data_IF_718245543140
#
_entry.id   IF_718245543140
#
_cell.length_a   1.000
_cell.length_b   1.000
_cell.length_c   1.000
_cell.angle_alpha   90.00
_cell.angle_beta   90.00
_cell.angle_gamma   90.00
#
_symmetry.space_group_name_H-M   'P 1'
#
loop_
_entity.id
_entity.type
_entity.pdbx_description
1 polymer ?
#
# COMPACT_ATOMS: atom_id res chain seq x y z
N UNK A 1 -3.46 24.91 -0.45
CA UNK A 1 -3.43 23.73 -1.52
C UNK A 1 -4.10 22.33 -1.17
N UNK A 2 -4.84 22.22 -2.69
CA UNK A 2 -5.79 21.30 -2.39
C UNK A 2 -5.48 19.99 -2.46
N UNK A 3 -5.85 18.80 -1.46
CA UNK A 3 -5.08 17.49 -1.68
C UNK A 3 -5.22 17.03 -3.64
N UNK A 4 -4.98 16.81 -3.77
CA UNK A 4 -4.98 15.89 -5.12
C UNK A 4 -5.52 14.59 -5.05
N UNK A 5 -6.79 14.21 -4.74
CA UNK A 5 -6.77 13.21 -3.75
C UNK A 5 -7.16 12.19 -4.97
N UNK A 6 -6.94 12.66 -5.84
CA UNK A 6 -7.70 11.98 -7.64
C UNK A 6 -5.90 11.39 -8.29
N UNK A 7 -4.81 11.85 -7.28
CA UNK A 7 -3.62 11.58 -8.20
C UNK A 7 -3.87 9.65 -8.42
N UNK A 8 -2.99 9.54 -9.30
CA UNK A 8 -2.85 8.10 -9.74
C UNK A 8 -0.98 8.32 -9.12
N UNK A 9 -1.13 6.75 -8.26
CA UNK A 9 0.07 6.70 -7.55
C UNK A 9 0.79 5.13 -8.19
N UNK A 10 1.74 4.64 -7.95
CA UNK A 10 2.29 3.59 -8.57
C UNK A 10 3.36 2.97 -7.55
N UNK A 11 3.13 2.15 -6.76
CA UNK A 11 4.19 1.42 -5.72
C UNK A 11 4.60 0.16 -6.38
N UNK A 12 5.83 0.26 -5.96
CA UNK A 12 6.74 -1.01 -6.88
C UNK A 12 7.29 -1.70 -5.71
N UNK A 13 6.96 -2.55 -5.15
CA UNK A 13 7.28 -3.23 -3.98
C UNK A 13 7.66 -4.70 -4.50
N UNK A 14 8.87 -4.39 -4.52
CA UNK A 14 9.81 -5.64 -4.64
C UNK A 14 9.64 -6.50 -6.45
N UNK A 15 9.12 -5.40 -7.18
CA UNK A 15 8.83 -5.66 -8.53
C UNK A 15 7.66 -5.68 -8.55
N UNK A 16 6.23 -5.90 -7.64
CA UNK A 16 5.28 -6.18 -7.98
C UNK A 16 4.53 -4.50 -8.01
N UNK A 17 4.23 -4.48 -9.44
CA UNK A 17 3.21 -3.09 -9.32
C UNK A 17 2.10 -2.81 -8.46
N UNK A 18 1.65 -1.94 -7.97
CA UNK A 18 0.40 -1.52 -7.16
C UNK A 18 -0.21 -0.44 -7.90
N UNK A 19 -0.93 -0.32 -8.22
CA UNK A 19 -2.10 1.26 -9.08
C UNK A 19 -3.14 1.37 -8.28
N UNK A 20 -2.33 2.90 -7.35
CA UNK A 20 -3.86 3.41 -6.60
C UNK A 20 -4.06 4.94 -6.27
N UNK A 21 -4.83 5.26 -5.68
CA UNK A 21 -4.93 6.63 -5.63
C UNK A 21 -4.29 7.47 -4.54
N UNK A 22 -4.15 8.19 -4.26
CA UNK A 22 -3.44 9.39 -3.13
C UNK A 22 -4.39 9.45 -2.00
N UNK A 23 -5.49 9.34 -2.33
CA UNK A 23 -6.82 9.28 -1.50
C UNK A 23 -6.80 7.46 -0.55
N UNK A 24 -6.27 6.95 -1.29
CA UNK A 24 -6.64 5.34 -0.76
C UNK A 24 -5.23 5.39 0.17
N UNK A 25 -4.04 5.91 0.19
CA UNK A 25 -2.84 5.95 0.76
C UNK A 25 -3.05 6.60 2.00
N UNK A 26 -3.78 7.82 1.70
CA UNK A 26 -4.19 9.07 3.06
C UNK A 26 -5.05 8.56 3.67
N UNK A 27 -5.60 7.80 3.66
CA UNK A 27 -7.02 7.39 4.06
C UNK A 27 -7.16 6.57 5.53
N UNK A 28 -5.45 6.74 6.50
CA UNK A 28 -4.84 6.16 7.91
C UNK A 28 -4.03 7.31 7.92
N UNK A 29 -3.92 8.25 8.37
CA UNK A 29 -3.13 9.05 8.24
C UNK A 29 -1.87 8.55 9.20
N UNK A 30 -1.62 7.96 10.42
CA UNK A 30 -1.49 7.67 11.73
C UNK A 30 -0.44 6.02 10.65
N UNK A 31 -0.52 5.53 9.89
CA UNK A 31 0.30 4.50 9.04
C UNK A 31 1.32 5.11 8.49
N UNK A 32 2.47 4.49 7.81
CA UNK A 32 3.45 4.81 7.39
C UNK A 32 3.26 5.54 6.16
N UNK A 33 2.43 4.88 5.30
CA UNK A 33 1.99 4.76 3.80
C UNK A 33 1.25 6.63 4.00
N UNK A 34 0.31 6.77 5.09
CA UNK A 34 -0.38 7.73 5.26
C UNK A 34 0.18 8.76 5.54
N UNK A 35 0.94 9.19 6.75
CA UNK A 35 2.14 9.89 6.81
C UNK A 35 3.00 10.26 5.63
N UNK A 36 3.86 9.36 4.86
CA UNK A 36 4.49 9.49 3.86
C UNK A 36 3.94 10.00 2.12
N UNK A 37 2.41 9.73 1.96
CA UNK A 37 1.46 10.36 0.95
C UNK A 37 0.63 11.60 1.31
N UNK A 38 0.93 12.00 2.77
CA UNK A 38 0.02 13.30 3.22
C UNK A 38 0.69 14.51 2.68
N UNK A 39 0.30 15.78 2.34
CA UNK A 39 0.46 16.90 1.49
C UNK A 39 1.07 17.09 2.20
N UNK A 40 1.60 17.39 3.59
CA UNK A 40 2.61 17.88 4.37
C UNK A 40 4.40 17.44 3.82
N UNK A 41 4.40 16.01 3.34
CA UNK A 41 6.00 15.32 3.31
C UNK A 41 5.53 15.01 1.29
N UNK A 42 4.88 15.59 0.80
CA UNK A 42 5.13 15.53 -0.51
C UNK A 42 7.02 15.80 -1.26
N UNK A 43 7.08 16.67 -0.64
CA UNK A 43 8.31 17.54 -1.58
C UNK A 43 9.48 15.82 -1.21
N UNK A 44 9.03 15.31 0.20
CA UNK A 44 10.16 14.16 0.43
C UNK A 44 9.83 12.69 -0.10
N UNK A 45 8.86 12.89 -1.32
CA UNK A 45 8.45 12.15 -2.12
C UNK A 45 9.53 12.34 -3.67
N UNK A 46 10.53 11.01 -3.61
CA UNK A 46 11.39 10.87 -4.80
C UNK A 46 11.02 9.89 -6.39
N UNK A 47 9.65 10.07 -6.71
CA UNK A 47 9.11 9.26 -7.70
C UNK A 47 10.22 9.01 -8.69
N UNK A 48 10.50 7.44 -9.12
CA UNK A 48 11.63 7.14 -10.02
C UNK A 48 11.26 7.71 -11.39
N UNK A 49 10.20 7.27 -11.63
CA UNK A 49 9.11 7.87 -12.81
C UNK A 49 7.97 8.17 -12.97
N UNK A 50 7.37 9.50 -13.36
CA UNK A 50 5.75 9.78 -13.01
C UNK A 50 5.35 9.89 -12.19
N UNK A 51 5.32 9.31 -10.86
CA UNK A 51 5.05 8.49 -9.98
C UNK A 51 5.17 7.13 -9.17
N UNK A 52 5.70 6.60 -9.80
CA UNK A 52 6.15 4.81 -9.29
C UNK A 52 7.19 5.33 -7.80
N UNK A 53 7.25 4.88 -7.31
CA UNK A 53 7.77 4.59 -6.17
C UNK A 53 7.88 3.61 -5.62
N UNK A 54 9.69 3.07 -5.30
CA UNK A 54 10.15 1.99 -5.01
C UNK A 54 9.89 1.52 -3.44
N UNK A 55 10.19 -0.06 -3.33
CA UNK A 55 9.73 -0.22 -1.95
C UNK A 55 10.73 -1.99 -1.99
N UNK A 56 11.75 -1.41 -1.28
CA UNK A 56 12.37 -3.19 -1.27
C UNK A 56 11.55 -4.06 -0.68
N UNK A 57 10.37 -4.39 -0.32
CA UNK A 57 9.70 -5.61 0.56
C UNK A 57 9.34 -6.28 -0.62
N UNK A 58 8.34 -7.33 0.17
CA UNK A 58 8.06 -8.62 -0.53
C UNK A 58 6.17 -8.35 -1.27
N UNK A 59 6.35 -8.12 -2.58
CA UNK A 59 5.09 -7.67 -3.09
C UNK A 59 4.15 -8.43 -3.11
N UNK A 60 3.52 -9.65 -2.71
CA UNK A 60 2.87 -10.69 -2.68
C UNK A 60 2.26 -10.29 -1.24
N UNK A 61 3.16 -10.02 -0.73
CA UNK A 61 2.76 -9.75 1.20
C UNK A 61 2.10 -8.52 1.03
N UNK A 62 2.24 -7.76 0.50
CA UNK A 62 2.01 -6.02 0.30
C UNK A 62 0.44 -6.11 -0.36
N UNK A 63 -0.14 -7.13 -0.96
CA UNK A 63 -1.44 -6.99 -1.43
C UNK A 63 -2.45 -6.99 0.04
N UNK A 64 -1.95 -7.57 1.16
CA UNK A 64 -2.92 -7.63 2.14
C UNK A 64 -3.04 -6.40 3.00
N UNK A 65 -1.62 -5.58 2.66
CA UNK A 65 -1.73 -4.03 3.00
C UNK A 65 -2.75 -2.92 2.17
N UNK A 66 -2.84 -3.30 0.90
CA UNK A 66 -3.34 -2.87 -0.07
C UNK A 66 -4.79 -3.29 -0.05
N UNK A 67 -5.39 -4.42 0.21
CA UNK A 67 -6.43 -4.74 0.67
C UNK A 67 -7.24 -4.00 2.03
N UNK A 68 -6.37 -3.34 2.94
CA UNK A 68 -7.11 -3.49 4.58
C UNK A 68 -7.22 -1.78 3.69
N UNK A 69 -6.30 -0.90 3.27
CA UNK A 69 -6.75 0.17 3.13
C UNK A 69 -7.94 0.28 2.28
N UNK A 70 -8.26 -0.24 1.27
CA UNK A 70 -9.24 -0.40 0.23
C UNK A 70 -10.80 -0.69 0.81
N UNK A 71 -10.95 -2.29 2.13
CA UNK A 71 -11.96 -2.20 2.29
C UNK A 71 -11.99 -2.11 3.99
N UNK A 72 -10.79 -1.79 4.58
CA UNK A 72 -10.84 -1.47 6.12
C UNK A 72 -10.53 -2.82 6.99
N UNK A 73 -10.55 -4.03 6.01
CA UNK A 73 -10.16 -5.42 6.61
C UNK A 73 -8.70 -5.91 6.16
N UNK A 74 -8.68 -7.35 7.00
CA UNK A 74 -7.82 -7.59 6.85
C UNK A 74 -8.48 -9.02 5.92
N UNK A 75 -7.82 -9.96 4.91
CA UNK A 75 -8.87 -10.81 4.30
C UNK A 75 -7.49 -11.88 4.12
N UNK A 76 -7.22 -12.44 5.33
CA UNK A 76 -6.28 -13.97 4.49
C UNK A 76 -7.26 -14.72 4.33
N UNK A 77 -6.66 -15.75 3.10
CA UNK A 77 -6.88 -16.75 2.80
C UNK A 77 -7.07 -18.21 3.79
N UNK A 78 -7.88 -18.83 3.57
CA UNK A 78 -8.26 -19.98 4.96
C UNK A 78 -7.40 -20.88 4.62
N UNK A 79 -6.59 -20.81 4.03
CA UNK A 79 -5.39 -21.92 3.36
C UNK A 79 -4.14 -21.42 3.56
N UNK A 80 -3.71 -20.51 4.50
CA UNK A 80 -2.54 -20.46 4.77
C UNK A 80 -2.96 -19.84 6.52
N UNK A 81 -4.03 -20.50 7.17
CA UNK A 81 -4.14 -20.72 8.58
C UNK A 81 -4.62 -22.11 8.31
N UNK A 82 -5.07 -23.04 7.74
CA UNK A 82 -4.92 -24.69 7.44
C UNK A 82 -3.68 -25.07 7.89
N UNK A 83 -2.56 -24.31 7.06
CA UNK A 83 -0.80 -24.98 7.17
C UNK A 83 0.08 -25.18 8.41
N UNK A 84 -0.93 -24.86 9.49
CA UNK A 84 -0.74 -25.19 10.83
C UNK A 84 -0.69 -25.97 12.00
N UNK A 85 -1.35 -27.31 11.17
CA UNK A 85 -2.12 -28.40 11.93
C UNK A 85 -2.66 -29.08 11.18
N UNK A 86 -1.91 -30.50 10.85
CA UNK A 86 -2.88 -31.14 10.16
C UNK A 86 -3.19 -32.31 11.54
N UNK A 87 -4.39 -32.93 11.71
CA UNK A 87 -4.70 -33.76 12.74
C UNK A 87 -4.13 -35.10 12.29
N UNK A 88 -3.38 -35.21 13.76
CA UNK A 88 -2.97 -36.78 13.68
C UNK A 88 -3.97 -38.08 13.86
#
# INVERSE_FOLDING_TARGET
>A
MTENNEQKIILNVGGVKYETYRSTLTKYPETLLGVMFSSRNEELLHPTNENEYFFDRNGNAFRYIMTFYRTGKIQLSPLLLTSRNPPS
#
